data_IF_176613663647
#
_entry.id   IF_176613663647
#
_cell.length_a   1.000
_cell.length_b   1.000
_cell.length_c   1.000
_cell.angle_alpha   90.00
_cell.angle_beta   90.00
_cell.angle_gamma   90.00
#
_symmetry.space_group_name_H-M   'P 1'
#
loop_
_entity.id
_entity.type
_entity.pdbx_description
1 polymer ?
#
# COMPACT_ATOMS: atom_id res chain seq x y z
N UNK A 1 -49.84 23.94 5.81
CA UNK A 1 -51.11 23.01 5.98
C UNK A 1 -51.56 22.00 4.51
N UNK A 2 -51.93 21.06 4.76
CA UNK A 2 -51.79 19.83 5.82
C UNK A 2 -50.82 18.74 5.05
N UNK A 3 -50.07 17.94 6.22
CA UNK A 3 -50.41 16.46 6.41
C UNK A 3 -51.48 15.74 6.33
N UNK A 4 -51.51 14.33 5.95
CA UNK A 4 -51.05 13.34 6.71
C UNK A 4 -50.79 11.86 5.75
N UNK A 5 -49.94 11.67 6.61
CA UNK A 5 -49.31 10.18 7.00
C UNK A 5 -50.92 9.57 7.40
N UNK A 6 -51.00 8.00 7.93
CA UNK A 6 -49.80 6.93 7.87
C UNK A 6 -51.44 5.70 7.34
N UNK A 7 -50.73 4.23 7.34
CA UNK A 7 -51.21 3.27 7.78
C UNK A 7 -50.47 2.10 6.95
N UNK A 8 -49.51 1.25 8.20
CA UNK A 8 -50.14 0.12 9.23
C UNK A 8 -50.16 -0.96 8.37
N UNK A 9 -49.96 -2.27 8.58
CA UNK A 9 -50.06 -3.70 8.89
C UNK A 9 -49.75 -5.22 7.75
N UNK A 10 -49.43 -5.83 8.28
CA UNK A 10 -49.42 -7.21 9.11
C UNK A 10 -48.42 -8.18 8.22
N UNK A 11 -48.13 -8.60 9.87
CA UNK A 11 -47.59 -9.84 9.46
C UNK A 11 -48.30 -10.93 9.75
N UNK A 12 -48.91 -12.12 9.80
CA UNK A 12 -48.00 -13.50 10.14
C UNK A 12 -47.56 -14.68 9.71
N UNK A 13 -46.33 -15.08 10.27
CA UNK A 13 -46.23 -16.70 11.02
C UNK A 13 -46.47 -17.76 10.57
N UNK A 14 -45.68 -18.81 10.60
CA UNK A 14 -45.49 -20.44 11.14
C UNK A 14 -45.54 -21.16 9.68
N UNK A 15 -44.57 -21.90 10.05
CA UNK A 15 -44.65 -23.34 10.70
C UNK A 15 -43.60 -24.11 10.16
N UNK A 16 -43.25 -25.10 11.32
CA UNK A 16 -42.49 -25.98 11.55
C UNK A 16 -43.47 -27.14 11.82
N UNK A 17 -42.97 -28.42 11.65
CA UNK A 17 -42.46 -29.22 12.78
C UNK A 17 -41.14 -30.26 11.47
N UNK A 18 -40.32 -30.82 12.58
CA UNK A 18 -40.34 -32.00 13.52
C UNK A 18 -40.45 -33.63 12.42
N UNK A 19 -39.48 -34.11 12.78
CA UNK A 19 -39.57 -35.52 13.49
C UNK A 19 -38.54 -36.41 12.80
N UNK A 20 -37.56 -37.16 13.15
CA UNK A 20 -37.07 -38.22 13.55
C UNK A 20 -36.46 -39.41 13.09
N UNK A 21 -35.26 -39.94 13.90
CA UNK A 21 -35.10 -40.91 14.34
C UNK A 21 -35.11 -41.91 13.44
N UNK A 22 -33.53 -42.53 13.56
CA UNK A 22 -33.01 -43.87 14.17
C UNK A 22 -32.21 -44.89 13.64
N UNK A 23 -30.88 -44.67 14.34
CA UNK A 23 -30.18 -45.42 14.99
C UNK A 23 -29.68 -46.79 14.18
N UNK A 24 -28.17 -47.21 15.08
CA UNK A 24 -27.92 -48.78 15.35
C UNK A 24 -27.05 -49.24 14.58
N UNK A 25 -25.81 -49.33 14.58
CA UNK A 25 -24.82 -50.52 15.56
C UNK A 25 -23.93 -51.39 14.62
N UNK A 26 -22.82 -50.88 15.60
CA UNK A 26 -22.01 -52.37 16.04
C UNK A 26 -21.09 -53.13 14.67
N UNK A 27 -19.70 -52.91 14.90
CA UNK A 27 -19.06 -53.79 15.14
C UNK A 27 -17.41 -53.90 14.67
N UNK A 28 -16.57 -53.52 15.65
CA UNK A 28 -15.36 -54.11 15.35
C UNK A 28 -15.34 -55.63 15.42
N UNK A 29 -13.88 -56.20 15.20
CA UNK A 29 -12.51 -56.12 16.31
C UNK A 29 -11.21 -56.03 15.09
N UNK A 30 -10.10 -55.55 15.80
CA UNK A 30 -8.92 -55.84 16.16
C UNK A 30 -8.40 -56.28 15.32
N UNK A 31 -6.89 -55.93 15.51
CA UNK A 31 -5.42 -56.62 15.99
C UNK A 31 -4.27 -56.28 14.44
N UNK A 32 -3.61 -55.91 14.31
CA UNK A 32 -2.29 -56.75 14.07
C UNK A 32 -1.05 -54.99 14.21
N UNK A 33 -0.69 -54.93 15.03
CA UNK A 33 0.66 -53.97 15.06
C UNK A 33 1.71 -54.05 13.99
N UNK A 34 2.23 -53.21 13.51
CA UNK A 34 3.65 -53.25 13.36
C UNK A 34 4.06 -51.78 13.19
N UNK A 35 5.32 -51.77 13.78
CA UNK A 35 6.51 -50.62 14.03
C UNK A 35 7.14 -50.82 13.04
N UNK A 36 6.97 -49.28 12.82
CA UNK A 36 7.75 -48.52 11.63
C UNK A 36 8.05 -47.31 11.92
N UNK A 37 9.08 -46.92 11.92
CA UNK A 37 9.97 -46.26 12.62
C UNK A 37 9.61 -44.68 12.11
N UNK A 38 8.86 -43.56 12.77
CA UNK A 38 9.16 -42.16 12.44
C UNK A 38 10.19 -41.44 11.97
N UNK A 39 10.66 -41.38 10.63
CA UNK A 39 11.44 -40.41 10.31
C UNK A 39 10.25 -39.14 10.37
N UNK A 40 11.63 -37.70 11.03
CA UNK A 40 11.22 -36.55 10.98
C UNK A 40 10.25 -35.75 9.75
N UNK A 41 9.56 -35.20 9.55
CA UNK A 41 8.64 -34.85 8.83
C UNK A 41 9.60 -33.32 8.87
N UNK A 42 10.53 -33.32 7.44
CA UNK A 42 10.88 -31.68 7.85
C UNK A 42 9.43 -30.45 7.16
N UNK A 43 9.29 -29.83 8.05
CA UNK A 43 8.67 -28.92 8.15
C UNK A 43 8.80 -28.12 6.71
N UNK A 44 7.59 -28.83 5.74
CA UNK A 44 7.28 -27.92 4.44
C UNK A 44 7.05 -26.66 4.79
N UNK A 45 7.72 -25.33 3.93
CA UNK A 45 7.74 -24.33 4.75
C UNK A 45 6.13 -24.00 3.16
N UNK A 46 5.48 -23.14 4.00
CA UNK A 46 3.78 -23.24 3.04
C UNK A 46 4.22 -22.31 1.72
N UNK A 47 3.42 -23.18 1.18
CA UNK A 47 4.08 -22.63 -0.40
C UNK A 47 2.75 -21.16 -0.53
N UNK A 48 3.38 -20.19 -1.00
CA UNK A 48 3.01 -19.36 -1.11
C UNK A 48 1.61 -18.58 -2.03
N UNK A 49 0.47 -18.49 -1.47
CA UNK A 49 -0.61 -18.33 -2.47
C UNK A 49 -0.31 -18.51 -4.30
N UNK A 50 -1.35 -18.47 -4.71
CA UNK A 50 -0.97 -18.54 -6.75
C UNK A 50 -0.33 -16.95 -6.83
N UNK A 51 -1.68 -16.35 -5.94
CA UNK A 51 -2.04 -14.95 -6.30
C UNK A 51 -0.17 -14.47 -6.04
N UNK A 52 0.67 -14.90 -5.01
CA UNK A 52 1.49 -14.15 -4.58
C UNK A 52 3.08 -14.77 -5.15
N UNK A 53 2.90 -15.60 -6.03
CA UNK A 53 3.57 -16.47 -6.48
C UNK A 53 3.67 -15.51 -8.25
N UNK A 54 2.49 -15.84 -8.56
CA UNK A 54 2.69 -14.94 -9.75
C UNK A 54 2.75 -13.64 -9.55
N UNK A 55 2.49 -12.67 -8.58
CA UNK A 55 2.88 -11.08 -8.92
C UNK A 55 4.66 -11.02 -8.64
N UNK A 56 5.08 -12.20 -7.86
CA UNK A 56 6.84 -12.35 -7.60
C UNK A 56 7.29 -12.33 -9.16
N UNK A 57 6.68 -13.39 -9.97
CA UNK A 57 7.00 -13.70 -11.20
C UNK A 57 6.96 -12.98 -12.15
N UNK A 58 6.06 -11.31 -11.77
CA UNK A 58 5.68 -10.33 -13.02
C UNK A 58 6.51 -9.80 -12.71
N UNK A 59 7.17 -9.78 -10.99
CA UNK A 59 7.80 -8.52 -10.63
C UNK A 59 9.89 -8.74 -10.72
N UNK A 60 9.90 -9.91 -11.19
CA UNK A 60 11.08 -10.18 -11.99
C UNK A 60 11.53 -10.15 -12.77
N UNK A 61 10.10 -10.51 -14.19
CA UNK A 61 10.84 -10.36 -15.12
C UNK A 61 10.37 -8.81 -15.66
N UNK A 62 9.89 -8.05 -14.55
CA UNK A 62 9.53 -6.57 -14.84
C UNK A 62 10.96 -6.07 -14.33
N UNK A 63 11.63 -6.37 -13.52
CA UNK A 63 13.05 -5.76 -13.26
C UNK A 63 13.91 -5.98 -14.07
N UNK A 64 13.83 -7.40 -14.97
CA UNK A 64 15.06 -7.70 -15.65
C UNK A 64 14.90 -7.02 -16.77
N UNK A 65 13.30 -6.59 -17.23
CA UNK A 65 13.23 -6.03 -18.77
C UNK A 65 13.48 -4.56 -18.79
N UNK A 66 13.04 -4.36 -17.50
CA UNK A 66 13.19 -2.22 -17.13
C UNK A 66 14.77 -2.26 -17.18
N UNK A 67 15.74 -2.91 -16.50
CA UNK A 67 17.16 -2.97 -16.38
C UNK A 67 17.75 -3.11 -18.19
N UNK A 68 17.29 -4.00 -18.70
CA UNK A 68 17.75 -4.40 -20.01
C UNK A 68 17.26 -3.49 -21.63
N UNK A 69 15.93 -2.92 -21.11
CA UNK A 69 15.62 -2.32 -22.14
C UNK A 69 15.25 -0.84 -21.90
N UNK A 70 15.44 -0.59 -20.75
CA UNK A 70 15.07 0.51 -20.22
C UNK A 70 13.66 0.57 -20.21
N UNK A 71 12.96 2.11 -19.49
CA UNK A 71 11.13 2.20 -18.72
C UNK A 71 11.21 2.43 -20.74
N UNK A 72 11.26 3.31 -21.86
CA UNK A 72 10.80 3.56 -22.95
C UNK A 72 10.07 2.48 -23.81
N UNK A 73 11.37 1.38 -23.84
CA UNK A 73 11.35 0.27 -24.92
C UNK A 73 10.75 -0.98 -24.27
N UNK A 74 10.38 -1.21 -22.76
CA UNK A 74 10.11 -2.18 -22.11
C UNK A 74 8.54 -2.20 -22.47
N UNK A 75 7.90 -3.33 -22.50
CA UNK A 75 6.57 -3.18 -22.87
C UNK A 75 5.67 -4.54 -22.21
N UNK A 76 4.62 -4.17 -21.71
CA UNK A 76 3.73 -5.24 -21.00
C UNK A 76 4.01 -6.56 -21.48
N UNK A 77 3.76 -6.56 -23.14
CA UNK A 77 3.19 -7.86 -23.55
C UNK A 77 4.89 -8.86 -23.28
N UNK A 78 6.37 -7.69 -23.41
CA UNK A 78 7.35 -8.53 -23.37
C UNK A 78 7.63 -9.40 -22.01
N UNK A 79 7.52 -8.51 -20.95
CA UNK A 79 7.37 -8.65 -19.22
C UNK A 79 6.57 -9.78 -19.09
N UNK A 80 5.11 -9.56 -19.55
CA UNK A 80 4.09 -11.06 -19.55
C UNK A 80 4.84 -12.84 -20.37
N UNK A 81 5.33 -12.21 -21.22
CA UNK A 81 5.72 -13.39 -21.88
C UNK A 81 6.98 -14.08 -20.86
N UNK A 82 7.86 -13.17 -20.18
CA UNK A 82 9.06 -13.63 -19.97
C UNK A 82 8.46 -13.86 -17.97
N UNK A 83 7.60 -13.59 -17.66
CA UNK A 83 6.61 -14.18 -16.48
C UNK A 83 5.96 -15.47 -16.78
N UNK A 84 5.90 -15.64 -17.78
CA UNK A 84 5.19 -16.44 -18.48
C UNK A 84 3.59 -16.66 -18.18
N UNK A 85 2.88 -15.96 -18.38
CA UNK A 85 1.37 -14.89 -17.51
C UNK A 85 1.52 -14.18 -18.78
N UNK A 86 -0.23 -14.18 -18.51
CA UNK A 86 -0.95 -13.09 -20.01
C UNK A 86 -0.85 -11.71 -19.52
N UNK A 87 -0.74 -11.18 -20.61
CA UNK A 87 -0.58 -9.49 -20.12
C UNK A 87 -1.72 -8.84 -19.26
N UNK A 88 -3.30 -9.25 -19.74
CA UNK A 88 -4.24 -8.78 -19.22
C UNK A 88 -4.08 -9.14 -17.38
N UNK A 89 -3.40 -10.37 -17.03
CA UNK A 89 -2.82 -10.64 -15.60
C UNK A 89 -1.53 -9.48 -14.90
N UNK A 90 -0.96 -9.17 -15.93
CA UNK A 90 -0.15 -8.38 -15.51
C UNK A 90 -0.96 -6.76 -15.08
N UNK A 91 -1.93 -6.15 -16.15
CA UNK A 91 -2.55 -5.15 -16.22
C UNK A 91 -3.65 -5.08 -14.99
N UNK A 92 -4.47 -6.36 -14.69
CA UNK A 92 -5.16 -6.23 -13.37
C UNK A 92 -4.44 -6.23 -12.67
N UNK A 93 -3.28 -6.51 -12.11
CA UNK A 93 -2.42 -6.14 -10.70
C UNK A 93 -1.51 -5.04 -10.62
N UNK A 94 -1.34 -4.48 -11.91
CA UNK A 94 -0.60 -3.22 -11.76
C UNK A 94 -1.27 -2.05 -12.85
N UNK A 95 -2.15 -1.86 -12.94
CA UNK A 95 -2.85 -1.36 -14.08
C UNK A 95 -2.42 -1.08 -15.38
N UNK A 96 -0.90 0.03 -15.45
CA UNK A 96 -0.26 0.03 -16.17
C UNK A 96 1.45 -0.02 -16.07
N UNK A 97 1.86 0.08 -17.53
CA UNK A 97 3.23 0.03 -17.41
C UNK A 97 4.12 1.15 -16.37
N UNK A 98 3.48 2.39 -15.85
CA UNK A 98 4.22 3.06 -14.99
C UNK A 98 3.85 2.33 -13.43
N UNK A 99 2.95 1.89 -13.31
CA UNK A 99 2.51 1.61 -12.31
C UNK A 99 3.30 0.16 -11.78
N UNK A 100 3.43 -1.14 -12.80
CA UNK A 100 4.23 -2.09 -12.87
C UNK A 100 6.18 -1.69 -12.77
N UNK A 101 6.24 -0.77 -13.27
CA UNK A 101 7.77 -0.22 -13.22
C UNK A 101 8.10 0.52 -11.51
N UNK A 102 6.88 1.38 -10.91
CA UNK A 102 6.92 1.87 -9.73
C UNK A 102 6.95 0.26 -8.69
N UNK A 103 6.32 -0.69 -9.23
CA UNK A 103 6.53 -1.51 -8.34
C UNK A 103 7.29 -2.72 -8.70
N UNK A 104 8.30 -2.90 -9.61
CA UNK A 104 9.12 -3.20 -10.25
C UNK A 104 11.16 -2.81 -8.94
N UNK A 105 11.01 -1.15 -9.13
CA UNK A 105 11.94 -0.42 -8.78
C UNK A 105 11.72 -0.46 -7.69
N UNK A 106 13.80 -0.70 -7.16
CA UNK A 106 13.77 -0.08 -5.95
C UNK A 106 13.98 1.49 -5.62
N UNK A 107 13.06 1.82 -4.78
CA UNK A 107 11.82 2.74 -5.00
C UNK A 107 13.01 3.97 -3.89
N UNK A 108 13.88 4.82 -3.68
CA UNK A 108 14.64 5.56 -3.38
C UNK A 108 14.27 6.93 -3.05
N UNK A 109 13.33 7.28 -1.91
CA UNK A 109 12.91 8.64 -1.89
C UNK A 109 13.93 9.28 -1.73
N UNK A 110 14.87 8.96 -1.30
CA UNK A 110 16.36 10.11 -1.11
C UNK A 110 15.95 11.30 0.02
N UNK A 111 15.35 10.98 1.03
CA UNK A 111 14.73 11.75 2.10
C UNK A 111 15.47 12.74 2.49
N UNK A 112 15.50 14.11 2.90
CA UNK A 112 16.26 15.58 2.82
C UNK A 112 17.20 14.83 4.36
N UNK A 113 18.16 15.36 4.43
CA UNK A 113 18.94 15.52 5.85
C UNK A 113 18.66 16.25 6.35
N UNK A 114 17.76 16.33 7.51
CA UNK A 114 17.15 18.03 8.42
C UNK A 114 17.70 18.09 9.83
N UNK A 115 19.03 17.22 9.78
CA UNK A 115 19.66 17.66 11.06
C UNK A 115 20.50 18.73 11.26
N UNK A 116 20.63 19.41 9.92
CA UNK A 116 21.32 20.47 10.28
C UNK A 116 20.70 21.67 9.47
N UNK A 117 19.24 21.32 9.36
CA UNK A 117 18.31 22.91 8.86
C UNK A 117 18.08 23.33 10.00
N UNK A 118 17.94 24.88 9.93
CA UNK A 118 17.05 25.67 11.26
C UNK A 118 15.65 24.67 11.89
N UNK A 119 15.46 24.83 13.03
CA UNK A 119 14.60 24.72 13.74
C UNK A 119 13.09 24.84 13.01
N UNK A 120 13.42 26.24 12.74
CA UNK A 120 11.95 27.27 11.98
C UNK A 120 11.63 26.63 11.12
N UNK A 121 12.56 26.40 10.00
CA UNK A 121 13.01 26.22 8.57
C UNK A 121 12.27 24.68 8.16
N UNK A 122 12.56 23.68 8.89
CA UNK A 122 12.37 22.43 8.35
C UNK A 122 10.83 21.85 8.23
N UNK A 123 9.70 22.69 7.98
CA UNK A 123 8.64 22.19 7.62
C UNK A 123 8.95 22.73 6.09
N UNK A 124 9.40 23.66 5.83
CA UNK A 124 9.36 24.38 4.61
C UNK A 124 10.42 23.53 3.68
N UNK A 125 11.60 23.25 4.10
CA UNK A 125 12.69 22.62 3.47
C UNK A 125 11.87 21.03 2.92
N UNK A 126 11.47 20.43 4.33
CA UNK A 126 10.66 18.99 3.65
C UNK A 126 9.81 19.38 2.56
N UNK A 127 8.90 20.60 2.69
CA UNK A 127 7.78 20.65 1.58
C UNK A 127 8.50 21.11 0.43
N UNK A 128 9.39 21.68 0.41
CA UNK A 128 10.30 21.70 -1.30
C UNK A 128 10.85 20.99 -1.39
N UNK A 129 11.52 19.64 -0.74
CA UNK A 129 12.10 18.66 -0.88
C UNK A 129 10.94 17.73 -1.73
N UNK A 130 9.87 17.15 -1.00
CA UNK A 130 8.93 16.69 -2.08
C UNK A 130 8.11 17.21 -3.23
N UNK A 131 8.24 18.45 -3.27
CA UNK A 131 7.86 18.71 -4.40
C UNK A 131 9.01 18.93 -5.41
N UNK A 132 9.80 18.91 -5.38
CA UNK A 132 11.20 18.63 -6.35
C UNK A 132 11.16 17.11 -6.42
N UNK A 133 11.36 16.49 -5.66
CA UNK A 133 11.24 14.85 -5.88
C UNK A 133 10.09 14.21 -6.79
N UNK A 134 8.48 14.66 -6.52
CA UNK A 134 7.60 14.33 -6.74
C UNK A 134 7.45 14.59 -8.62
N UNK A 135 8.54 16.06 -8.93
CA UNK A 135 8.59 16.54 -10.40
C UNK A 135 9.49 15.99 -10.79
N UNK A 136 10.72 15.57 -10.01
CA UNK A 136 11.72 15.25 -10.77
C UNK A 136 11.58 13.41 -11.33
N UNK A 137 10.92 12.63 -10.37
CA UNK A 137 10.61 11.63 -10.79
C UNK A 137 9.47 10.89 -11.12
N UNK A 138 8.82 10.31 -11.88
CA UNK A 138 7.41 9.84 -12.30
C UNK A 138 7.17 8.66 -11.45
N UNK A 139 8.45 7.73 -11.47
CA UNK A 139 8.03 6.54 -10.14
C UNK A 139 7.51 6.99 -9.04
N UNK A 140 7.38 8.46 -8.94
CA UNK A 140 7.19 8.43 -7.43
C UNK A 140 5.61 8.20 -7.22
N UNK A 141 5.40 9.19 -8.57
CA UNK A 141 3.87 9.35 -8.87
C UNK A 141 3.15 7.93 -9.39
N UNK A 142 3.69 6.77 -9.81
CA UNK A 142 3.52 5.63 -10.67
C UNK A 142 3.06 4.80 -9.22
N UNK A 143 4.44 4.98 -8.06
CA UNK A 143 4.10 4.10 -6.57
C UNK A 143 2.58 4.73 -6.17
N UNK A 144 2.31 5.86 -6.14
CA UNK A 144 0.97 6.26 -5.43
C UNK A 144 0.13 5.44 -6.23
N UNK A 145 -0.12 5.82 -7.04
CA UNK A 145 -1.36 5.41 -8.15
C UNK A 145 -1.31 3.75 -7.92
N UNK A 146 -0.36 2.78 -8.20
CA UNK A 146 -0.43 1.43 -7.25
C UNK A 146 -0.58 1.13 -6.18
N UNK A 147 0.09 2.19 -5.14
CA UNK A 147 -0.57 2.32 -3.68
C UNK A 147 -1.96 2.48 -3.00
N UNK A 148 -2.32 2.78 -3.92
CA UNK A 148 -4.17 3.00 -3.62
C UNK A 148 -5.10 2.72 -4.62
N UNK A 149 -4.36 1.52 -5.31
CA UNK A 149 -5.29 0.70 -6.39
C UNK A 149 -4.85 -0.63 -5.52
N UNK A 150 -3.99 -0.97 -5.06
CA UNK A 150 -3.68 -2.66 -5.19
C UNK A 150 -2.66 -3.02 -3.00
N UNK A 151 -3.04 -4.09 -2.56
CA UNK A 151 -2.06 -4.09 -1.14
C UNK A 151 -1.02 -4.29 -1.63
N UNK A 152 -0.45 -4.74 -3.08
CA UNK A 152 0.61 -4.77 -3.32
C UNK A 152 1.78 -3.86 -3.14
N UNK A 153 1.09 -3.05 -3.96
CA UNK A 153 1.71 -1.38 -3.71
C UNK A 153 1.77 -0.48 -2.35
N UNK A 154 0.30 -0.41 -1.15
CA UNK A 154 0.33 -0.37 -0.14
C UNK A 154 1.24 -0.53 0.64
N UNK A 155 1.72 -2.09 0.27
CA UNK A 155 2.49 -2.73 1.16
C UNK A 155 3.87 -1.95 0.77
N UNK A 156 4.29 -1.27 -0.19
CA UNK A 156 5.58 -1.15 -0.51
C UNK A 156 5.66 -0.12 -0.28
N UNK A 157 4.50 1.20 -0.18
CA UNK A 157 4.54 2.54 0.21
C UNK A 157 5.03 2.24 1.76
N UNK A 158 4.03 1.55 2.45
CA UNK A 158 4.40 1.34 4.00
C UNK A 158 5.81 1.03 4.16
N UNK A 159 6.34 0.25 3.11
CA UNK A 159 7.99 0.07 3.71
C UNK A 159 8.92 1.16 3.34
N UNK A 160 8.71 1.66 1.95
CA UNK A 160 9.58 2.97 1.61
C UNK A 160 9.17 3.96 2.92
N UNK A 161 8.22 4.03 3.57
CA UNK A 161 7.71 5.36 4.50
C UNK A 161 8.65 4.63 6.10
N UNK A 162 8.75 3.51 6.27
CA UNK A 162 9.19 3.08 7.64
C UNK A 162 10.89 2.71 7.40
N UNK A 163 11.20 2.56 6.19
CA UNK A 163 12.97 2.46 6.39
C UNK A 163 13.22 3.96 5.70
N UNK A 164 12.91 4.16 4.85
CA UNK A 164 13.33 5.88 4.42
C UNK A 164 12.83 6.98 4.75
N UNK A 165 11.73 7.52 5.40
CA UNK A 165 10.97 8.64 5.98
C UNK A 165 11.06 8.75 7.35
N UNK A 166 10.44 8.00 8.08
CA UNK A 166 9.72 7.59 9.29
C UNK A 166 11.74 8.19 10.14
N UNK A 167 12.79 7.50 9.79
CA UNK A 167 14.03 7.66 10.47
C UNK A 167 14.88 9.22 10.57
N UNK A 168 14.06 9.57 8.98
CA UNK A 168 14.39 10.86 8.90
C UNK A 168 13.85 11.84 10.01
N UNK A 169 12.45 11.68 9.98
CA UNK A 169 11.63 12.60 10.41
C UNK A 169 11.82 12.30 12.17
N UNK A 170 12.39 10.90 12.96
CA UNK A 170 12.27 10.63 14.13
C UNK A 170 13.68 11.44 14.61
N UNK A 171 14.64 11.92 13.65
CA UNK A 171 15.95 12.57 13.74
C UNK A 171 15.99 14.21 14.05
N UNK A 172 14.87 14.51 14.40
CA UNK A 172 14.37 15.94 14.09
C UNK A 172 13.08 16.05 15.15
N UNK A 173 13.18 14.62 15.85
CA UNK A 173 11.55 14.80 16.73
C UNK A 173 11.76 15.02 17.87
N UNK A 174 10.97 16.25 18.59
CA UNK A 174 11.69 16.81 19.87
C UNK A 174 11.58 15.81 21.22
N UNK A 175 10.55 14.97 20.70
CA UNK A 175 9.87 13.41 21.63
C UNK A 175 9.86 12.56 21.38
N UNK A 176 10.77 11.57 21.29
CA UNK A 176 11.23 10.79 20.41
C UNK A 176 9.89 9.53 20.93
N UNK A 177 9.13 9.35 21.51
CA UNK A 177 8.06 8.41 21.74
C UNK A 177 7.22 9.01 21.05
N UNK A 178 6.87 10.27 20.11
CA UNK A 178 5.90 10.86 19.65
C UNK A 178 6.17 10.76 18.18
N UNK A 179 7.42 10.14 17.52
CA UNK A 179 8.22 9.70 15.94
C UNK A 179 7.19 9.57 15.24
N UNK A 180 6.74 8.46 15.85
CA UNK A 180 5.84 7.43 14.84
C UNK A 180 4.27 7.98 14.42
N UNK A 181 3.64 8.82 15.76
CA UNK A 181 2.17 9.81 15.51
C UNK A 181 3.05 10.75 14.52
N UNK A 182 3.87 11.84 14.58
CA UNK A 182 4.00 12.69 14.15
C UNK A 182 4.69 12.74 12.57
N UNK A 183 5.32 11.94 12.44
CA UNK A 183 5.64 11.15 11.12
C UNK A 183 4.42 10.90 10.27
N UNK A 184 3.30 10.42 10.90
CA UNK A 184 2.18 9.64 10.39
C UNK A 184 1.70 11.05 9.93
N UNK A 185 1.41 11.90 10.67
CA UNK A 185 0.44 13.48 10.62
C UNK A 185 0.97 13.79 8.79
N UNK A 186 2.60 13.85 9.15
CA UNK A 186 3.67 14.72 7.71
C UNK A 186 3.23 13.61 7.16
N UNK A 187 3.24 12.66 6.99
CA UNK A 187 2.47 11.97 5.78
C UNK A 187 1.61 11.38 5.12
N UNK A 188 0.46 12.16 6.18
CA UNK A 188 -0.80 12.07 5.52
C UNK A 188 -1.05 13.57 4.28
N UNK A 189 -0.67 14.75 5.37
CA UNK A 189 -0.58 15.83 4.49
C UNK A 189 0.13 15.86 3.50
N UNK A 190 1.44 15.17 3.12
CA UNK A 190 2.66 15.14 1.97
C UNK A 190 1.89 14.55 0.90
N UNK A 191 1.50 13.32 1.12
CA UNK A 191 0.91 12.14 0.58
C UNK A 191 -0.31 12.33 -0.08
N UNK A 192 -1.61 13.46 0.61
CA UNK A 192 -2.37 14.15 0.21
C UNK A 192 -2.58 15.33 -0.31
N UNK A 193 -1.37 16.07 -0.25
CA UNK A 193 -1.27 16.78 -1.26
C UNK A 193 -0.65 16.86 -2.80
N UNK A 194 -0.28 15.58 -3.02
CA UNK A 194 0.87 14.71 -3.93
C UNK A 194 -0.18 14.10 -4.64
N UNK A 195 -1.65 13.32 -3.98
CA UNK A 195 -2.28 13.11 -4.25
C UNK A 195 -3.47 14.03 -5.25
N UNK A 196 -3.71 14.42 -4.94
CA UNK A 196 -4.60 15.87 -5.25
C UNK A 196 -3.63 16.21 -6.44
N UNK A 197 -2.40 16.69 -6.31
CA UNK A 197 -2.04 17.48 -7.67
C UNK A 197 -1.04 16.42 -8.88
N UNK A 198 -0.53 15.15 -8.34
CA UNK A 198 0.17 14.62 -9.50
C UNK A 198 -0.91 13.54 -9.78
N UNK A 199 -2.18 13.25 -8.92
CA UNK A 199 -2.62 11.84 -9.26
C UNK A 199 -4.13 11.93 -9.67
N UNK A 200 -4.78 12.78 -9.02
CA UNK A 200 -6.11 12.94 -8.82
C UNK A 200 -6.39 14.68 -9.73
N UNK A 201 -5.46 15.12 -10.18
CA UNK A 201 -5.04 15.85 -11.11
C UNK A 201 -6.10 17.67 -10.41
N UNK A 202 -6.60 17.31 -9.46
CA UNK A 202 -7.21 18.82 -8.72
C UNK A 202 -6.99 19.67 -9.03
N UNK A 203 -8.15 20.76 -10.17
CA UNK A 203 -7.61 21.94 -10.33
C UNK A 203 -6.79 22.85 -9.61
N UNK A 204 -7.71 23.37 -8.24
CA UNK A 204 -6.98 24.22 -7.11
C UNK A 204 -5.77 23.78 -7.23
N UNK A 205 -5.45 22.66 -6.68
CA UNK A 205 -4.23 22.14 -6.37
C UNK A 205 -3.10 22.17 -6.91
N UNK A 206 -3.65 21.86 -8.54
CA UNK A 206 -2.68 22.22 -9.93
C UNK A 206 -1.98 23.40 -9.86
N UNK A 207 -3.12 23.91 -9.39
CA UNK A 207 -2.76 25.90 -9.79
C UNK A 207 -1.98 26.32 -9.06
N UNK A 208 -1.96 25.87 -7.93
CA UNK A 208 -0.67 26.62 -6.87
C UNK A 208 0.59 26.45 -7.12
N UNK A 209 1.18 27.19 -7.24
CA UNK A 209 2.59 27.25 -7.68
C UNK A 209 3.30 26.82 -6.34
N UNK A 210 4.78 26.34 -6.74
CA UNK A 210 5.31 25.54 -5.35
C UNK A 210 5.73 26.28 -4.18
N UNK A 211 5.90 27.38 -4.73
CA UNK A 211 6.17 29.06 -3.07
C UNK A 211 4.61 29.01 -2.14
N UNK A 212 3.65 29.12 -3.49
CA UNK A 212 2.28 28.84 -2.59
C UNK A 212 2.23 27.47 -1.95
N UNK A 213 2.25 26.29 -2.51
CA UNK A 213 2.16 25.03 -1.88
C UNK A 213 3.38 25.17 -0.65
N UNK A 214 4.48 25.90 -0.47
CA UNK A 214 5.09 25.79 0.64
C UNK A 214 4.57 26.62 1.75
N UNK A 215 4.48 27.60 1.17
CA UNK A 215 3.69 28.67 2.55
C UNK A 215 2.35 28.31 2.98
N UNK A 216 1.80 27.40 2.26
CA UNK A 216 0.21 26.77 2.94
C UNK A 216 0.79 25.77 3.66
N UNK A 217 1.41 24.96 3.00
CA UNK A 217 1.52 23.61 3.79
C UNK A 217 2.73 23.54 4.75
N UNK A 218 3.82 24.32 4.54
CA UNK A 218 5.35 24.14 5.62
C UNK A 218 4.81 24.54 7.38
N UNK A 219 4.28 25.49 7.56
CA UNK A 219 3.35 26.07 8.79
C UNK A 219 2.66 24.94 9.53
N UNK A 220 1.63 23.84 8.59
CA UNK A 220 1.54 22.95 9.37
C UNK A 220 2.38 21.48 9.79
N UNK A 221 3.36 21.67 8.27
CA UNK A 221 4.18 20.56 8.71
C UNK A 221 4.92 20.82 9.73
N UNK A 222 5.45 22.10 9.99
CA UNK A 222 6.54 22.29 10.87
C UNK A 222 5.88 22.10 12.34
N UNK A 223 4.59 22.61 12.71
CA UNK A 223 3.75 22.18 13.79
C UNK A 223 3.99 20.81 13.97
N UNK A 224 3.74 20.12 13.37
CA UNK A 224 3.71 18.54 13.40
C UNK A 224 5.29 18.29 14.02
N UNK A 225 6.31 18.74 13.49
CA UNK A 225 8.14 18.77 13.39
C UNK A 225 8.36 18.89 14.60
N UNK A 226 7.62 20.24 15.53
CA UNK A 226 8.11 21.08 16.68
C UNK A 226 7.22 21.30 17.46
N UNK A 227 6.04 21.58 17.49
CA UNK A 227 5.44 21.78 18.34
C UNK A 227 4.72 20.78 19.47
N UNK A 228 4.50 21.16 20.81
CA UNK A 228 4.17 20.33 21.71
C UNK A 228 2.44 19.42 21.14
N UNK A 229 2.12 18.71 21.47
CA UNK A 229 1.26 17.78 21.71
C UNK A 229 -0.52 18.41 21.88
N UNK A 230 -1.31 18.77 21.63
CA UNK A 230 -2.36 18.69 22.40
C UNK A 230 -2.74 17.84 23.62
#
# INVERSE_FOLDING_TARGET
MPDPAPATSTDPASDTPADATTAAAASAPADAADTAATAPREAGGARPPRSAATRAAILAAARDRFAADGYERATIRAIAKGAGIDPSMVMRYYGNKAGLFAAASEIEVHAPDLTHVPHDELGARLVRHFLERWESDETMTGMMRVGVTNDAGAQRMRKVFAEQIEPVLSAVCPVPEEAELRSGLIASQVLGMALCRYVLHIPPAVALSHDEVVAWLAPTIQRYLTADLP
#
